data_IF_413541090133
#
_entry.id   IF_413541090133
#
_cell.length_a   1.000
_cell.length_b   1.000
_cell.length_c   1.000
_cell.angle_alpha   90.00
_cell.angle_beta   90.00
_cell.angle_gamma   90.00
#
_symmetry.space_group_name_H-M   'P 1'
#
loop_
_entity.id
_entity.type
_entity.pdbx_description
1 polymer ?
#
# COMPACT_ATOMS: atom_id res chain seq x y z
N UNK A 1 -10.66 1.08 -2.60
CA UNK A 1 -9.93 1.89 -3.69
C UNK A 1 -9.26 0.86 -4.12
N UNK A 2 -8.80 0.78 -5.24
CA UNK A 2 -8.07 -0.09 -6.22
C UNK A 2 -6.41 0.24 -5.99
N UNK A 3 -6.31 1.15 -5.13
CA UNK A 3 -4.47 2.08 -5.21
C UNK A 3 -3.92 0.69 -4.06
N UNK A 4 -4.52 0.38 -3.37
CA UNK A 4 -3.49 -0.15 -2.12
C UNK A 4 -3.46 -1.50 -2.44
N UNK A 5 -2.43 -1.92 -3.55
CA UNK A 5 -2.14 -2.87 -4.17
C UNK A 5 -1.00 -4.35 -2.91
N UNK A 6 -0.89 -3.57 -1.75
CA UNK A 6 0.08 -4.39 -0.84
C UNK A 6 -0.39 -4.17 0.44
N UNK A 7 -0.23 -4.80 1.26
CA UNK A 7 -0.33 -4.94 2.67
C UNK A 7 0.88 -5.64 3.36
N UNK A 8 1.25 -4.96 4.53
CA UNK A 8 2.05 -5.38 5.20
C UNK A 8 1.58 -5.69 6.66
N UNK A 9 1.74 -7.11 7.10
CA UNK A 9 1.45 -7.45 7.98
C UNK A 9 2.33 -8.06 8.87
N UNK A 10 1.80 -7.24 10.54
CA UNK A 10 3.62 -7.20 11.49
C UNK A 10 2.82 -7.43 12.78
N UNK A 11 3.48 -7.98 14.01
CA UNK A 11 3.69 -8.12 14.83
C UNK A 11 4.63 -8.05 15.65
N UNK A 12 4.91 -7.59 16.84
CA UNK A 12 6.11 -7.11 17.72
C UNK A 12 6.16 -8.25 18.99
N UNK A 13 5.37 -8.14 19.43
CA UNK A 13 4.40 -8.69 21.28
C UNK A 13 2.92 -9.06 20.80
N UNK A 14 2.29 -10.26 21.66
CA UNK A 14 1.55 -10.78 21.68
C UNK A 14 0.16 -9.18 21.89
N UNK A 15 -1.18 -9.59 21.79
CA UNK A 15 -1.75 -8.93 21.95
C UNK A 15 -2.62 -7.38 20.79
N UNK A 16 -1.68 -7.22 19.88
CA UNK A 16 -1.63 -5.98 18.83
C UNK A 16 -1.10 -6.36 17.68
N UNK A 17 -1.60 -6.11 16.32
CA UNK A 17 -0.61 -5.91 14.88
C UNK A 17 -1.25 -5.05 14.53
N UNK A 18 -0.30 -4.96 13.48
CA UNK A 18 -0.27 -3.54 12.45
C UNK A 18 -0.71 -4.52 11.44
N UNK A 19 -1.88 -3.65 10.65
CA UNK A 19 -2.24 -3.92 9.34
C UNK A 19 -1.93 -2.43 8.31
N UNK A 20 -0.88 -2.71 7.93
CA UNK A 20 -0.26 -1.71 6.82
C UNK A 20 -0.34 -1.69 5.41
N UNK A 21 -2.06 -0.96 4.76
CA UNK A 21 -2.29 -0.78 3.53
C UNK A 21 -1.47 -0.12 2.68
N UNK A 22 -0.73 -0.48 1.80
CA UNK A 22 0.37 0.27 1.09
C UNK A 22 -0.03 0.64 -0.21
N UNK A 23 0.28 1.89 -0.62
CA UNK A 23 -0.24 1.71 -2.37
C UNK A 23 0.86 1.42 -3.23
N UNK A 24 2.09 1.30 -2.69
CA UNK A 24 3.11 0.43 -3.68
C UNK A 24 4.01 -0.88 -2.87
N UNK A 25 5.21 -1.52 -3.64
CA UNK A 25 5.65 -1.95 -2.66
C UNK A 25 6.85 -1.84 -1.80
N UNK A 26 7.09 -2.26 -0.99
CA UNK A 26 8.63 -2.33 -0.12
C UNK A 26 9.63 -2.14 -1.04
N UNK A 27 10.48 -1.10 -0.90
CA UNK A 27 11.36 -1.08 -1.83
C UNK A 27 11.02 -0.92 -3.60
N UNK A 28 9.79 0.18 -3.78
CA UNK A 28 8.80 0.07 -4.88
C UNK A 28 10.10 0.89 -6.10
N UNK A 29 10.46 1.77 -5.61
CA UNK A 29 11.45 3.13 -6.91
C UNK A 29 12.49 2.09 -7.26
N UNK A 30 13.16 1.10 -6.71
CA UNK A 30 14.33 0.39 -7.17
C UNK A 30 13.75 -0.68 -7.96
N UNK A 31 12.82 -1.32 -7.37
CA UNK A 31 11.98 -2.10 -8.20
C UNK A 31 11.43 -1.87 -9.62
N UNK A 32 11.16 -0.37 -9.62
CA UNK A 32 10.71 -0.15 -10.57
C UNK A 32 11.51 0.19 -11.99
N UNK A 33 12.55 0.77 -10.78
CA UNK A 33 13.92 1.21 -12.19
C UNK A 33 14.56 -0.33 -12.36
N UNK A 34 14.16 -1.09 -11.76
CA UNK A 34 14.80 -2.35 -12.63
C UNK A 34 13.56 -3.20 -13.66
N UNK A 35 13.33 -2.08 -14.11
CA UNK A 35 11.75 -2.60 -14.77
C UNK A 35 10.76 -3.57 -14.09
N UNK A 36 10.65 -3.73 -12.85
CA UNK A 36 9.58 -4.61 -12.02
C UNK A 36 8.56 -3.55 -11.87
N UNK A 37 7.63 -3.50 -12.76
CA UNK A 37 6.65 -2.11 -12.62
C UNK A 37 5.17 -2.59 -12.04
N UNK A 38 5.15 -3.59 -12.33
CA UNK A 38 3.94 -4.57 -11.59
C UNK A 38 3.91 -4.93 -10.14
N UNK A 39 5.04 -5.30 -9.74
CA UNK A 39 5.74 -5.34 -8.41
C UNK A 39 5.59 -4.45 -7.61
N UNK A 40 6.58 -3.11 -8.26
CA UNK A 40 6.72 -2.09 -7.80
C UNK A 40 4.92 -1.82 -7.31
N UNK A 41 4.75 -1.40 -8.07
CA UNK A 41 2.98 -0.43 -8.33
C UNK A 41 3.34 0.78 -8.20
N UNK A 42 4.49 1.33 -8.09
CA UNK A 42 4.95 3.06 -7.96
C UNK A 42 3.97 3.54 -8.96
N UNK A 43 2.98 4.71 -8.20
CA UNK A 43 2.31 5.70 -8.73
C UNK A 43 3.11 6.85 -9.04
N UNK A 44 3.08 7.66 -10.32
CA UNK A 44 3.59 8.73 -10.74
C UNK A 44 2.67 9.79 -10.62
N UNK A 45 2.58 11.10 -10.41
CA UNK A 45 1.45 12.16 -10.72
C UNK A 45 2.31 13.38 -11.72
N UNK A 46 1.73 13.50 -12.78
CA UNK A 46 2.13 14.90 -13.54
C UNK A 46 1.84 15.88 -13.22
N UNK A 47 2.45 16.94 -13.35
CA UNK A 47 2.31 18.27 -12.71
C UNK A 47 0.75 18.71 -12.80
N UNK A 48 0.48 19.11 -11.66
CA UNK A 48 -1.29 19.25 -11.31
C UNK A 48 -2.35 18.57 -11.18
N UNK A 49 -1.68 17.01 -11.35
CA UNK A 49 -2.46 15.74 -11.15
C UNK A 49 -2.34 15.48 -9.40
N UNK A 50 -3.45 15.13 -9.06
CA UNK A 50 -3.92 14.66 -7.75
C UNK A 50 -4.26 13.60 -7.71
N UNK A 51 -4.20 12.48 -6.74
CA UNK A 51 -4.73 11.32 -6.21
C UNK A 51 -5.24 10.99 -5.13
N UNK A 52 -6.89 10.87 -4.84
CA UNK A 52 -7.50 10.30 -3.22
C UNK A 52 -7.89 9.07 -3.61
N UNK A 53 -7.00 8.20 -2.35
CA UNK A 53 -7.67 6.94 -1.84
C UNK A 53 -8.19 7.07 -0.40
N UNK A 54 -8.96 6.11 -0.21
CA UNK A 54 -9.36 5.79 1.62
C UNK A 54 -9.46 4.45 1.47
N UNK A 55 -9.63 3.75 3.04
CA UNK A 55 -9.80 2.46 3.58
C UNK A 55 -10.45 2.83 4.51
N UNK A 56 -11.73 1.77 4.68
CA UNK A 56 -12.75 1.49 5.50
C UNK A 56 -12.28 0.22 6.20
N UNK A 57 -12.06 0.62 7.63
CA UNK A 57 -12.28 -0.46 8.88
C UNK A 57 -14.00 -0.33 8.93
N UNK A 58 -14.43 -1.80 9.05
CA UNK A 58 -15.33 -2.16 10.02
C UNK A 58 -15.35 -2.64 10.76
N UNK A 59 -15.72 -2.60 12.44
CA UNK A 59 -16.10 -4.01 12.65
C UNK A 59 -17.64 -4.37 13.19
N UNK A 60 -17.68 -5.84 13.16
CA UNK A 60 -19.31 -6.02 13.44
C UNK A 60 -19.17 -6.77 14.29
N UNK A 61 -19.67 -7.72 15.30
CA UNK A 61 -20.09 -8.05 16.19
C UNK A 61 -20.41 -9.98 15.90
N UNK A 62 -20.29 -9.92 14.75
CA UNK A 62 -20.50 -11.38 14.28
C UNK A 62 -21.82 -12.14 15.03
#
# INVERSE_FOLDING_TARGET
SDLFTHSVVYTQQTGHFCLENQTCSTDAHNLHARGLRKEAHLTILRPGESLTAWIEIVVNDQ
#
